data_IF_440791116270
#
_entry.id   IF_440791116270
#
_cell.length_a   1.000
_cell.length_b   1.000
_cell.length_c   1.000
_cell.angle_alpha   90.00
_cell.angle_beta   90.00
_cell.angle_gamma   90.00
#
_symmetry.space_group_name_H-M   'P 1'
#
loop_
_entity.id
_entity.type
_entity.pdbx_description
1 polymer ?
#
# COMPACT_ATOMS: atom_id res chain seq x y z
N UNK A 1 5.97 -25.20 -9.82
CA UNK A 1 6.95 -23.64 -9.50
C UNK A 1 6.11 -22.68 -9.38
N UNK A 2 5.57 -22.53 -8.04
CA UNK A 2 4.85 -21.05 -7.40
C UNK A 2 5.76 -20.16 -8.04
N UNK A 3 4.82 -19.52 -8.70
CA UNK A 3 5.17 -17.79 -9.15
C UNK A 3 5.14 -17.03 -7.97
N UNK A 4 6.13 -16.49 -7.32
CA UNK A 4 6.00 -15.51 -6.43
C UNK A 4 5.89 -14.38 -6.53
N UNK A 5 4.57 -14.40 -7.33
CA UNK A 5 3.41 -12.77 -7.65
C UNK A 5 4.25 -11.69 -6.33
N UNK A 6 4.76 -10.81 -6.26
CA UNK A 6 5.06 -9.92 -5.16
C UNK A 6 3.80 -9.20 -4.75
N UNK A 7 2.62 -9.15 -3.31
CA UNK A 7 2.48 -8.49 -2.70
C UNK A 7 0.84 -9.23 -3.13
N UNK A 8 0.92 -10.98 -3.06
CA UNK A 8 -0.31 -11.62 -3.20
C UNK A 8 -1.37 -11.05 -2.51
N UNK A 9 -1.03 -10.62 -0.90
CA UNK A 9 -1.60 -10.24 0.13
C UNK A 9 -1.91 -9.28 0.87
N UNK A 10 -2.77 -8.09 -0.26
CA UNK A 10 -3.05 -6.74 0.23
C UNK A 10 -4.08 -6.63 1.49
N UNK A 11 -3.55 -6.02 3.06
CA UNK A 11 -4.58 -6.18 3.64
C UNK A 11 -4.96 -4.33 3.86
N UNK A 12 -5.99 -3.87 4.54
CA UNK A 12 -6.26 -2.88 4.73
C UNK A 12 -6.22 -2.49 6.56
N UNK A 13 -5.89 -1.33 6.96
CA UNK A 13 -5.73 -1.46 8.83
C UNK A 13 -7.58 -0.77 8.43
N UNK A 14 -8.16 -0.72 7.64
CA UNK A 14 -9.87 -0.44 7.83
C UNK A 14 -10.56 -0.73 6.46
N UNK A 15 -11.09 -2.27 6.81
CA UNK A 15 -11.61 -2.98 5.19
C UNK A 15 -12.54 -2.28 4.66
N UNK A 16 -13.39 -1.53 5.25
CA UNK A 16 -14.42 -0.69 5.04
C UNK A 16 -14.11 0.42 4.20
N UNK A 17 -12.73 0.63 4.12
CA UNK A 17 -12.28 1.89 3.08
C UNK A 17 -11.43 1.40 1.60
N UNK A 18 -11.64 -0.07 1.82
CA UNK A 18 -10.84 -0.91 1.17
C UNK A 18 -11.53 -0.48 -0.54
N UNK A 19 -10.01 -0.12 -1.41
CA UNK A 19 -9.96 0.48 -2.89
C UNK A 19 -9.32 -0.36 -3.69
N UNK A 20 -10.06 -0.81 -4.52
CA UNK A 20 -9.38 -1.19 -5.87
C UNK A 20 -8.14 -0.66 -6.43
N UNK A 21 -8.57 0.48 -6.29
CA UNK A 21 -6.89 1.59 -6.98
C UNK A 21 -5.65 1.60 -6.29
N UNK A 22 -5.93 1.31 -4.72
CA UNK A 22 -4.67 0.98 -4.00
C UNK A 22 -4.06 0.04 -3.91
N UNK A 23 -5.03 -1.14 -4.15
CA UNK A 23 -4.47 -2.40 -4.58
C UNK A 23 -3.25 -2.49 -5.54
N UNK A 24 -4.31 -2.53 -6.68
CA UNK A 24 -3.64 -1.80 -7.86
C UNK A 24 -2.00 -1.21 -8.07
N UNK A 25 -2.31 -0.01 -6.67
CA UNK A 25 -1.14 0.89 -6.72
C UNK A 25 0.17 0.01 -6.37
N UNK A 26 -0.51 -0.40 -4.92
CA UNK A 26 1.07 -1.19 -4.27
C UNK A 26 1.16 -2.57 -5.01
N UNK A 27 0.91 -3.05 -5.78
CA UNK A 27 0.87 -4.12 -6.48
C UNK A 27 1.71 -4.05 -7.57
N UNK A 28 1.90 -2.92 -8.54
CA UNK A 28 2.64 -2.51 -9.34
C UNK A 28 3.54 -1.70 -8.65
N UNK A 29 3.26 -1.26 -7.43
CA UNK A 29 4.89 -0.03 -6.54
C UNK A 29 5.37 -1.70 -6.07
N UNK A 30 5.42 -2.87 -5.58
CA UNK A 30 6.01 -3.79 -4.96
C UNK A 30 6.51 -4.83 -6.85
N UNK A 31 5.82 -4.86 -7.37
CA UNK A 31 6.68 -5.30 -8.57
C UNK A 31 7.81 -4.27 -9.14
N UNK A 32 7.34 -3.44 -9.53
CA UNK A 32 8.38 -2.52 -10.22
C UNK A 32 9.24 -1.99 -9.16
N UNK A 33 9.41 -2.36 -7.82
CA UNK A 33 10.68 -1.63 -6.98
C UNK A 33 10.94 -2.34 -6.18
N UNK A 34 10.25 -3.77 -5.52
CA UNK A 34 9.99 -4.69 -4.45
C UNK A 34 10.07 -5.96 -4.66
N UNK A 35 10.31 -6.45 -6.30
CA UNK A 35 10.31 -7.64 -6.32
C UNK A 35 11.54 -8.49 -6.22
N UNK A 36 12.69 -7.63 -6.40
CA UNK A 36 13.84 -7.90 -5.97
C UNK A 36 14.24 -8.42 -3.97
N UNK A 37 13.40 -8.22 -3.44
CA UNK A 37 13.35 -8.11 -1.92
C UNK A 37 12.31 -9.12 -1.91
N UNK A 38 11.10 -10.10 -2.55
CA UNK A 38 10.84 -10.85 -1.97
C UNK A 38 9.86 -10.80 -1.09
N UNK A 39 8.84 -9.60 -1.76
CA UNK A 39 7.80 -9.06 -0.65
C UNK A 39 6.53 -10.35 -1.30
N UNK A 40 5.83 -10.13 -0.59
CA UNK A 40 4.54 -11.12 -0.13
C UNK A 40 3.67 -10.16 -0.06
N UNK A 41 3.51 -9.46 1.15
CA UNK A 41 2.28 -8.96 1.58
C UNK A 41 2.92 -7.32 1.80
N UNK A 42 1.44 -6.72 1.52
CA UNK A 42 1.30 -5.28 1.85
C UNK A 42 0.11 -5.14 2.95
N UNK A 43 0.73 -4.52 4.01
CA UNK A 43 -0.60 -3.70 4.67
C UNK A 43 -0.56 -1.86 4.67
N UNK A 44 -1.69 -1.98 3.71
CA UNK A 44 -2.10 0.27 4.00
C UNK A 44 -2.70 0.39 4.98
N UNK A 45 -2.03 1.48 5.73
CA UNK A 45 -2.34 2.26 6.25
C UNK A 45 -3.41 3.34 5.62
N UNK A 46 -4.93 3.13 6.69
CA UNK A 46 -6.13 3.90 5.76
C UNK A 46 -5.91 5.33 6.84
N UNK A 47 -6.59 6.34 6.97
CA UNK A 47 -7.08 7.47 7.13
C UNK A 47 -7.61 6.78 8.73
N UNK A 48 -7.99 7.27 9.73
CA UNK A 48 -8.86 7.24 10.93
C UNK A 48 -10.52 8.04 9.99
N UNK A 49 -11.30 6.88 10.68
CA UNK A 49 -12.68 7.68 10.30
C UNK A 49 -13.46 8.31 10.82
N UNK A 50 -12.71 8.93 11.39
CA UNK A 50 -13.35 10.59 11.98
C UNK A 50 -13.05 11.21 10.86
N UNK A 51 -11.99 11.00 9.56
CA UNK A 51 -11.27 12.29 8.36
C UNK A 51 -11.67 11.86 7.37
N UNK A 52 -12.74 10.85 7.34
CA UNK A 52 -13.90 10.78 6.03
C UNK A 52 -13.29 8.86 5.81
N UNK A 53 -12.99 8.24 6.58
CA UNK A 53 -12.39 6.77 6.05
C UNK A 53 -11.84 6.63 4.58
N UNK A 54 -10.93 7.42 4.18
CA UNK A 54 -10.22 7.31 3.09
C UNK A 54 -8.56 5.90 3.21
N UNK A 55 -8.75 5.41 2.08
CA UNK A 55 -7.42 4.95 2.35
C UNK A 55 -6.52 5.96 1.76
N UNK A 56 -6.68 6.55 0.29
CA UNK A 56 -5.75 7.96 -0.28
C UNK A 56 -5.74 9.13 0.63
N UNK A 57 -4.55 9.15 0.88
CA UNK A 57 -4.87 10.58 1.61
C UNK A 57 -4.02 11.50 0.93
N UNK A 58 -4.14 12.85 0.98
CA UNK A 58 -2.94 13.82 0.55
C UNK A 58 -2.00 14.33 1.88
N UNK A 59 -0.49 14.15 1.45
CA UNK A 59 -0.10 14.85 2.73
C UNK A 59 0.20 16.24 2.89
N UNK A 60 0.34 16.45 4.62
CA UNK A 60 0.66 17.80 5.11
C UNK A 60 -0.29 18.76 5.05
N UNK A 61 0.23 20.19 4.69
CA UNK A 61 -0.48 21.60 4.87
C UNK A 61 -0.41 21.29 3.28
N UNK A 62 0.26 21.08 2.19
CA UNK A 62 0.57 21.85 0.82
C UNK A 62 -0.99 20.97 -0.07
N UNK A 63 -1.88 21.83 -0.57
CA UNK A 63 -2.79 21.46 -0.90
C UNK A 63 -2.68 20.67 -2.96
N UNK A 64 -1.05 21.13 -3.17
CA UNK A 64 -0.79 20.08 -4.43
C UNK A 64 -0.39 19.12 -4.31
N UNK A 65 -0.12 18.53 -3.00
CA UNK A 65 0.84 16.71 -2.90
C UNK A 65 -0.33 16.21 -3.54
N UNK A 66 0.75 15.16 -4.02
CA UNK A 66 -0.05 13.97 -5.00
C UNK A 66 -0.79 12.97 -4.03
N UNK A 67 -2.05 12.84 -4.22
CA UNK A 67 -2.19 11.32 -2.90
C UNK A 67 -1.82 10.15 -2.88
N UNK A 68 -1.85 9.60 -1.73
CA UNK A 68 -0.69 8.48 -1.52
C UNK A 68 -1.36 7.79 -0.53
N UNK A 69 -0.91 6.39 -0.47
CA UNK A 69 -0.93 5.74 0.71
C UNK A 69 0.04 5.18 1.25
N UNK A 70 0.31 4.69 2.54
CA UNK A 70 1.15 4.29 3.58
C UNK A 70 0.86 2.99 3.43
N UNK A 71 2.47 2.22 2.86
CA UNK A 71 1.98 0.69 2.61
C UNK A 71 3.39 0.29 3.21
N UNK A 72 2.97 -0.54 4.20
CA UNK A 72 4.28 -1.58 5.05
C UNK A 72 4.08 -2.43 4.51
N UNK A 73 5.37 -3.18 3.56
CA UNK A 73 5.52 -4.23 3.24
C UNK A 73 6.47 -5.32 3.86
N UNK A 74 6.27 -6.78 3.68
CA UNK A 74 6.54 -8.02 4.38
C UNK A 74 7.26 -9.11 3.74
N UNK A 75 7.94 -9.77 3.96
CA UNK A 75 8.50 -10.88 3.19
C UNK A 75 8.17 -11.93 4.32
N UNK A 76 7.81 -13.14 3.60
CA UNK A 76 7.64 -14.46 4.55
C UNK A 76 7.21 -13.85 6.40
N UNK A 77 6.63 -12.56 6.71
CA UNK A 77 6.31 -12.17 7.78
C UNK A 77 7.00 -11.42 8.56
N UNK A 78 8.19 -11.24 7.95
CA UNK A 78 9.37 -10.11 8.00
C UNK A 78 9.26 -8.76 7.16
N UNK A 79 9.08 -7.81 8.35
CA UNK A 79 8.82 -6.24 7.87
C UNK A 79 10.16 -5.86 7.35
N UNK A 80 9.95 -5.61 5.95
CA UNK A 80 10.83 -4.97 4.57
C UNK A 80 11.10 -3.22 5.04
N UNK A 81 9.92 -2.82 4.85
CA UNK A 81 9.92 -0.93 4.71
C UNK A 81 8.73 -1.08 4.63
N UNK A 82 8.42 0.71 4.68
CA UNK A 82 7.20 1.20 5.07
C UNK A 82 7.45 2.33 3.53
N UNK A 83 6.89 2.11 2.81
CA UNK A 83 6.55 3.42 1.77
C UNK A 83 5.54 4.33 1.75
N UNK A 84 5.20 5.47 0.79
CA UNK A 84 4.48 5.66 0.26
C UNK A 84 3.80 5.50 -1.11
N UNK A 85 2.59 4.96 -1.62
CA UNK A 85 2.84 4.51 -2.87
C UNK A 85 1.69 5.63 -3.29
N UNK A 86 2.26 6.51 -4.32
CA UNK A 86 1.21 7.20 -5.12
C UNK A 86 0.63 7.09 -6.08
N UNK A 87 -0.75 7.72 -6.18
CA UNK A 87 -1.76 7.04 -7.31
C UNK A 87 -1.16 8.17 -8.34
N UNK A 88 -0.56 7.01 -9.64
CA UNK A 88 -0.58 7.13 -10.98
C UNK A 88 -1.42 7.57 -11.72
#
# INVERSE_FOLDING_TARGET
MAINDPANDVIFSDELVRDSSAEEAVQKFADEKLAHKGVDQAYIRCTPSSKGGQSWHKGGTDPNEAEHITANFYSQGQFVTTRHVYRK
#
